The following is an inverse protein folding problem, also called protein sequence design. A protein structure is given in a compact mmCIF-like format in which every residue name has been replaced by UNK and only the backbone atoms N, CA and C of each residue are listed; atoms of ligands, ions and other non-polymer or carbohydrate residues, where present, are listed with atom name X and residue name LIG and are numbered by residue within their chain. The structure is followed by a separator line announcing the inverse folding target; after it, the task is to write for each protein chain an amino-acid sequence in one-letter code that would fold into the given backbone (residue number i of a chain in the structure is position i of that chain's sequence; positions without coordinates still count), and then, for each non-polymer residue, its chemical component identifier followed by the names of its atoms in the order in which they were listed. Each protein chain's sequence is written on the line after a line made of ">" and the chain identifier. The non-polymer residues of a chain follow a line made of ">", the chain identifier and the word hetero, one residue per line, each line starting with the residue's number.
data_IF_222574224314
#
_entry.id   IF_222574224314
#
_cell.length_a   1.000
_cell.length_b   1.000
_cell.length_c   1.000
_cell.angle_alpha   90.00
_cell.angle_beta   90.00
_cell.angle_gamma   90.00
#
_symmetry.space_group_name_H-M   'P 1'
#
loop_
_entity.id
_entity.type
_entity.pdbx_description
1 polymer ?
#
# COMPACT_ATOMS: atom_id res chain seq x y z
N UNK A 1 79.60 14.13 -37.13
CA UNK A 1 79.16 14.69 -38.69
C UNK A 1 77.96 13.48 -38.23
N UNK A 2 76.71 14.56 -38.54
CA UNK A 2 75.53 14.20 -39.00
C UNK A 2 74.35 14.45 -37.67
N UNK A 3 74.03 16.06 -38.12
CA UNK A 3 73.01 16.58 -36.96
C UNK A 3 71.46 16.16 -37.75
N UNK A 4 70.55 15.29 -36.94
CA UNK A 4 68.78 14.97 -37.72
C UNK A 4 68.17 16.08 -36.57
N UNK A 5 67.33 16.79 -37.34
CA UNK A 5 67.09 18.16 -37.00
C UNK A 5 65.41 17.90 -36.53
N UNK A 6 65.10 18.48 -35.94
CA UNK A 6 64.13 18.91 -34.99
C UNK A 6 62.85 18.90 -36.27
N UNK A 7 61.39 18.94 -36.22
CA UNK A 7 60.71 19.02 -37.51
C UNK A 7 59.68 20.34 -36.53
N UNK A 8 59.51 21.67 -37.23
CA UNK A 8 58.71 22.61 -37.00
C UNK A 8 57.26 22.09 -36.87
N UNK A 9 56.78 22.94 -35.59
CA UNK A 9 55.16 22.87 -35.63
C UNK A 9 54.20 23.61 -35.99
N UNK A 10 53.16 23.64 -36.98
CA UNK A 10 52.69 24.46 -37.77
C UNK A 10 51.58 25.14 -36.58
N UNK A 11 51.56 26.28 -37.39
CA UNK A 11 51.07 27.48 -36.62
C UNK A 11 49.29 27.87 -35.79
N UNK A 12 49.42 27.99 -34.90
CA UNK A 12 48.28 28.24 -34.18
C UNK A 12 46.94 29.53 -34.74
N UNK A 13 46.06 29.02 -35.49
CA UNK A 13 45.17 29.98 -35.34
C UNK A 13 44.40 30.76 -34.30
N UNK A 14 44.25 31.60 -33.95
CA UNK A 14 43.46 32.43 -32.93
C UNK A 14 41.87 32.57 -33.20
N UNK A 15 41.09 31.62 -33.06
CA UNK A 15 39.79 32.34 -33.67
C UNK A 15 38.93 33.33 -32.65
N UNK A 16 39.23 34.88 -33.57
CA UNK A 16 38.73 36.08 -32.24
C UNK A 16 37.54 35.31 -31.63
N UNK A 17 37.67 35.96 -30.25
CA UNK A 17 36.38 35.94 -29.41
C UNK A 17 35.54 37.07 -30.20
N UNK A 18 34.22 36.39 -30.04
CA UNK A 18 33.08 37.65 -30.42
C UNK A 18 32.42 38.14 -28.95
N UNK A 19 32.85 38.76 -29.01
CA UNK A 19 32.41 39.42 -27.76
C UNK A 19 30.27 39.24 -28.33
N UNK A 20 29.80 38.77 -27.35
CA UNK A 20 28.12 38.28 -27.22
C UNK A 20 28.05 39.70 -26.81
N UNK A 21 26.70 40.11 -26.77
CA UNK A 21 26.06 41.25 -27.18
C UNK A 21 25.55 41.06 -24.89
N UNK A 22 25.59 41.83 -23.81
CA UNK A 22 25.47 41.52 -22.73
C UNK A 22 23.51 41.69 -22.95
N UNK A 23 23.13 40.44 -21.99
CA UNK A 23 22.34 39.98 -22.09
C UNK A 23 20.99 41.09 -21.21
N UNK A 24 19.78 41.61 -21.03
CA UNK A 24 19.32 42.31 -20.42
C UNK A 24 19.29 42.22 -18.62
N UNK A 25 19.39 43.52 -18.22
CA UNK A 25 19.78 43.21 -16.54
C UNK A 25 18.97 42.98 -16.13
N UNK A 26 18.49 41.84 -15.11
CA UNK A 26 17.98 41.06 -14.64
C UNK A 26 16.69 42.27 -13.53
N UNK A 27 15.04 42.17 -14.00
CA UNK A 27 14.62 42.70 -12.85
C UNK A 27 14.67 42.14 -11.28
N UNK A 28 14.05 42.77 -10.82
CA UNK A 28 14.33 42.76 -9.53
C UNK A 28 13.31 41.44 -8.92
N UNK A 29 14.35 40.72 -8.44
CA UNK A 29 13.99 39.69 -7.18
C UNK A 29 12.85 40.01 -6.39
N UNK A 30 11.68 38.83 -6.90
CA UNK A 30 10.29 39.52 -5.61
C UNK A 30 11.24 38.74 -4.03
N UNK A 31 10.75 39.68 -3.70
CA UNK A 31 11.32 39.22 -1.99
C UNK A 31 10.08 38.76 -1.31
N UNK A 32 9.83 37.27 -0.80
CA UNK A 32 8.19 37.02 -0.73
C UNK A 32 8.87 35.49 -0.85
N UNK A 33 8.40 35.22 1.00
CA UNK A 33 8.29 33.80 1.39
C UNK A 33 10.00 33.00 1.49
N UNK A 34 10.51 32.49 3.21
CA UNK A 34 11.22 32.39 3.44
C UNK A 34 11.59 30.67 2.91
N UNK A 35 12.96 30.70 2.31
CA UNK A 35 13.24 29.37 2.14
C UNK A 35 14.01 28.60 3.15
N UNK A 36 13.05 27.59 4.10
CA UNK A 36 13.87 27.02 4.43
C UNK A 36 15.48 26.37 4.01
N UNK A 37 16.15 26.09 4.52
CA UNK A 37 17.48 25.52 3.54
C UNK A 37 16.85 23.97 3.46
N UNK A 38 17.42 23.30 2.71
CA UNK A 38 16.93 22.16 2.16
C UNK A 38 16.89 20.84 3.07
N UNK A 39 18.25 20.98 3.87
CA UNK A 39 18.43 20.40 4.87
C UNK A 39 17.32 20.22 6.12
N UNK A 40 17.08 21.41 6.39
CA UNK A 40 15.72 21.66 7.43
C UNK A 40 14.31 21.12 7.10
N UNK A 41 14.02 21.40 5.81
CA UNK A 41 12.66 20.69 5.02
C UNK A 41 12.90 19.25 5.49
N UNK A 42 13.83 18.56 4.96
CA UNK A 42 13.91 17.27 4.80
C UNK A 42 14.02 16.48 6.22
N UNK A 43 14.66 17.03 6.65
CA UNK A 43 14.83 16.73 8.97
C UNK A 43 13.56 16.58 9.12
N UNK A 44 12.84 17.54 8.88
CA UNK A 44 11.46 17.83 9.46
C UNK A 44 10.56 16.93 8.73
N UNK A 45 10.51 16.89 7.65
CA UNK A 45 9.65 15.55 6.57
C UNK A 45 9.73 14.23 7.63
N UNK A 46 11.03 13.64 7.63
CA UNK A 46 11.56 13.06 7.68
C UNK A 46 10.89 12.04 9.57
N UNK A 47 11.04 13.47 10.23
CA UNK A 47 10.31 12.98 11.63
C UNK A 47 8.77 12.91 11.46
N UNK A 48 8.14 13.72 10.38
CA UNK A 48 7.24 13.47 10.39
C UNK A 48 6.59 11.65 9.95
N UNK A 49 7.47 11.54 9.05
CA UNK A 49 7.56 10.02 8.41
C UNK A 49 7.72 9.05 10.01
N UNK A 50 8.91 9.28 10.38
CA UNK A 50 8.34 8.52 11.51
C UNK A 50 7.55 8.07 12.56
N UNK A 51 7.25 9.32 13.17
CA UNK A 51 6.21 9.53 13.70
C UNK A 51 4.48 8.74 13.32
N UNK A 52 4.57 8.97 12.46
CA UNK A 52 3.46 8.31 11.75
C UNK A 52 3.58 6.63 11.43
N UNK A 53 5.26 6.36 11.00
CA UNK A 53 5.24 4.82 10.95
C UNK A 53 5.40 4.83 12.34
N UNK A 54 5.85 5.19 13.24
CA UNK A 54 5.88 4.24 14.88
C UNK A 54 4.21 4.36 15.29
N UNK A 55 3.08 5.35 14.76
CA UNK A 55 1.61 5.23 15.32
C UNK A 55 1.23 3.81 14.52
N UNK A 56 1.39 3.86 13.29
CA UNK A 56 1.48 2.48 12.65
C UNK A 56 1.33 1.69 13.42
N UNK A 57 2.84 1.22 13.41
CA UNK A 57 3.24 0.12 14.26
C UNK A 57 2.71 -0.20 15.60
N UNK A 58 2.39 1.12 16.86
CA UNK A 58 2.18 0.87 17.53
C UNK A 58 0.05 0.49 17.25
N UNK A 59 -0.43 0.66 16.50
CA UNK A 59 -1.83 0.40 16.62
C UNK A 59 -1.81 -1.03 15.97
N UNK A 60 -0.74 -1.55 15.00
CA UNK A 60 -0.56 -3.14 14.80
C UNK A 60 -0.33 -3.97 15.93
N UNK A 61 0.63 -3.58 16.74
CA UNK A 61 1.25 -4.19 17.95
C UNK A 61 -0.22 -4.41 19.01
N UNK A 62 -0.84 -3.46 19.28
CA UNK A 62 -2.47 -3.20 19.80
C UNK A 62 -3.52 -4.69 19.19
N UNK A 63 -3.78 -4.16 17.96
CA UNK A 63 -4.56 -5.00 17.29
C UNK A 63 -3.98 -6.47 17.02
N UNK A 64 -3.37 -6.32 16.50
CA UNK A 64 -2.70 -8.01 16.50
C UNK A 64 -2.86 -8.49 17.94
N UNK A 65 -2.18 -7.65 19.08
CA UNK A 65 -2.24 -8.35 19.94
C UNK A 65 -3.59 -9.32 20.64
N UNK A 66 -4.62 -7.84 20.49
CA UNK A 66 -6.04 -8.26 20.44
C UNK A 66 -6.41 -9.40 20.21
N UNK A 67 -6.67 -9.34 18.37
CA UNK A 67 -7.07 -10.55 18.04
C UNK A 67 -6.69 -11.43 18.48
N UNK A 68 -5.38 -12.09 18.37
CA UNK A 68 -4.89 -13.32 18.97
C UNK A 68 -5.43 -13.75 20.47
N UNK A 69 -5.68 -12.51 21.51
CA UNK A 69 -6.08 -12.88 22.18
C UNK A 69 -7.48 -13.33 23.00
N UNK A 70 -8.45 -12.65 21.77
CA UNK A 70 -9.88 -13.46 21.72
C UNK A 70 -10.21 -14.20 20.93
N UNK A 71 -9.63 -14.90 20.14
CA UNK A 71 -9.16 -15.66 19.10
C UNK A 71 -8.60 -17.14 19.26
N UNK A 72 -8.99 -17.99 19.36
CA UNK A 72 -8.06 -19.66 18.80
C UNK A 72 -7.72 -19.54 17.52
N UNK A 73 -7.98 -19.15 16.74
CA UNK A 73 -7.54 -19.95 15.38
C UNK A 73 -8.43 -17.90 14.46
N UNK A 74 -7.27 -17.85 13.79
CA UNK A 74 -7.30 -16.66 12.51
C UNK A 74 -7.13 -16.78 11.09
N UNK A 75 -8.04 -16.88 10.34
CA UNK A 75 -7.72 -17.06 9.24
C UNK A 75 -8.07 -15.83 8.05
N UNK A 76 -6.82 -15.48 7.73
CA UNK A 76 -6.86 -14.38 6.41
C UNK A 76 -6.53 -14.66 5.50
N UNK A 77 -7.40 -14.07 4.43
CA UNK A 77 -7.57 -14.19 2.76
C UNK A 77 -6.24 -13.81 2.50
N UNK A 78 -6.05 -14.66 1.46
CA UNK A 78 -4.71 -14.28 0.77
C UNK A 78 -5.21 -12.90 -0.50
N UNK A 79 -4.85 -11.71 0.14
CA UNK A 79 -5.15 -10.53 -0.73
C UNK A 79 -3.84 -10.45 -1.33
N UNK A 80 -3.56 -10.50 -2.47
CA UNK A 80 -1.86 -9.95 -3.62
C UNK A 80 -1.47 -8.66 -3.26
N UNK A 81 -1.39 -8.56 -1.56
CA UNK A 81 -0.74 -7.01 -0.83
C UNK A 81 -0.09 -6.44 -1.89
N UNK A 82 1.13 -7.03 -2.36
CA UNK A 82 2.10 -6.62 -3.16
C UNK A 82 1.46 -6.13 -4.23
N UNK A 83 0.61 -6.89 -5.14
CA UNK A 83 -0.02 -6.63 -6.48
C UNK A 83 -0.56 -5.34 -6.11
N UNK A 84 -1.60 -5.48 -4.66
CA UNK A 84 -2.82 -4.44 -4.97
C UNK A 84 -1.84 -2.75 -4.14
N UNK A 85 -0.86 -2.90 -4.03
CA UNK A 85 0.62 -1.70 -3.42
C UNK A 85 0.86 -1.30 -5.16
N UNK A 86 0.87 -1.50 -6.08
CA UNK A 86 0.78 -1.38 -7.20
C UNK A 86 -0.52 -0.81 -8.13
N UNK A 87 -1.46 -0.63 -8.04
CA UNK A 87 -2.79 -0.58 -8.25
C UNK A 87 -3.13 1.19 -7.55
N UNK A 88 -4.24 1.57 -8.51
CA UNK A 88 -4.64 2.80 -7.63
C UNK A 88 -4.98 2.69 -6.44
N UNK A 89 -5.09 1.67 -5.73
CA UNK A 89 -5.38 1.35 -4.50
C UNK A 89 -3.99 1.23 -3.32
N UNK A 90 -2.45 2.09 -3.95
CA UNK A 90 -1.42 1.65 -3.45
C UNK A 90 -1.72 2.49 -2.49
N UNK A 91 -1.61 4.01 -2.57
CA UNK A 91 -1.67 4.60 -1.42
C UNK A 91 -2.70 4.34 -0.03
N UNK A 92 -3.80 3.76 -0.02
CA UNK A 92 -4.55 3.23 0.62
C UNK A 92 -4.10 2.03 1.74
N UNK A 93 -3.30 0.76 0.74
CA UNK A 93 -2.58 -0.28 0.92
C UNK A 93 -1.62 -0.03 1.56
N UNK A 94 -0.57 0.47 1.04
CA UNK A 94 0.59 1.33 2.22
C UNK A 94 0.12 1.83 3.91
N UNK A 95 -0.53 2.91 3.44
CA UNK A 95 -1.21 3.69 4.55
C UNK A 95 -1.89 2.57 5.89
N UNK A 96 -2.11 1.69 5.21
CA UNK A 96 -2.94 0.73 5.84
C UNK A 96 -1.56 -0.66 6.59
N UNK A 97 -0.78 -0.36 5.94
CA UNK A 97 0.21 -0.95 6.42
C UNK A 97 0.01 -2.42 6.49
N UNK A 98 -0.91 -3.62 5.75
CA UNK A 98 -1.27 -4.86 5.61
C UNK A 98 0.10 -5.64 5.89
N UNK A 99 0.89 -5.81 5.13
CA UNK A 99 1.77 -6.50 5.41
C UNK A 99 2.64 -7.17 6.48
N UNK A 100 2.77 -5.72 6.81
CA UNK A 100 3.81 -5.77 8.22
C UNK A 100 2.89 -6.20 9.77
N UNK A 101 1.06 -5.66 8.96
CA UNK A 101 0.51 -6.25 10.19
C UNK A 101 0.40 -8.02 9.87
N UNK A 102 -0.12 -8.41 8.90
CA UNK A 102 -0.03 -9.69 8.75
C UNK A 102 0.93 -10.68 9.66
N UNK A 103 2.07 -10.17 9.34
CA UNK A 103 3.65 -11.00 10.30
C UNK A 103 3.59 -10.77 11.21
N UNK A 104 2.88 -9.33 12.04
CA UNK A 104 2.79 -9.21 13.35
C UNK A 104 1.42 -10.34 13.73
N UNK A 105 0.71 -10.77 12.99
CA UNK A 105 -0.43 -11.78 13.53
C UNK A 105 -0.02 -13.31 13.16
N UNK A 106 1.05 -13.38 12.25
CA UNK A 106 1.67 -14.75 12.49
C UNK A 106 2.63 -14.86 13.59
N UNK A 107 3.51 -14.26 14.05
CA UNK A 107 4.23 -14.67 15.01
C UNK A 107 3.59 -14.74 16.57
N UNK A 108 2.57 -13.53 16.30
CA UNK A 108 2.05 -13.60 18.00
C UNK A 108 1.18 -14.54 18.00
N UNK A 109 0.33 -15.13 16.97
CA UNK A 109 -0.38 -16.67 16.90
C UNK A 109 0.73 -17.71 17.16
N UNK A 110 1.73 -17.78 16.45
CA UNK A 110 2.90 -18.85 17.22
C UNK A 110 3.09 -18.63 18.11
N UNK A 111 3.34 -17.55 18.92
CA UNK A 111 3.69 -17.51 20.56
C UNK A 111 2.73 -17.32 21.58
N UNK A 112 1.50 -17.51 20.98
CA UNK A 112 0.40 -18.02 21.75
C UNK A 112 -0.41 -18.50 21.53
N UNK A 113 0.72 -19.60 20.83
CA UNK A 113 -0.28 -21.00 20.52
C UNK A 113 -1.66 -21.17 19.77
N UNK A 114 -1.58 -20.11 19.18
CA UNK A 114 -2.94 -19.82 18.35
C UNK A 114 -2.88 -20.47 16.58
N UNK A 115 -3.82 -20.52 16.09
CA UNK A 115 -3.78 -21.44 14.57
C UNK A 115 -4.09 -20.29 13.82
N UNK A 116 -3.11 -19.98 12.98
CA UNK A 116 -2.92 -18.84 11.79
C UNK A 116 -2.74 -19.34 10.45
N UNK A 117 -3.50 -19.14 9.50
CA UNK A 117 -3.69 -19.67 8.16
C UNK A 117 -4.12 -18.34 7.56
N UNK A 118 -3.51 -18.86 6.23
CA UNK A 118 -4.27 -17.42 5.05
C UNK A 118 -5.12 -18.54 3.48
N UNK A 119 -6.23 -18.15 3.85
CA UNK A 119 -7.73 -19.23 3.05
C UNK A 119 -6.95 -18.94 1.46
N UNK A 120 -6.49 -20.05 0.74
CA UNK A 120 -6.50 -19.73 -0.76
C UNK A 120 -7.40 -19.01 -1.46
N UNK A 121 -6.79 -17.72 -2.23
CA UNK A 121 -6.95 -16.93 -3.03
C UNK A 121 -8.25 -17.53 -4.05
N UNK A 122 -8.20 -18.37 -4.21
CA UNK A 122 -9.03 -18.97 -5.65
C UNK A 122 -10.23 -19.91 -4.91
N UNK A 123 -10.18 -19.36 -3.37
CA UNK A 123 -11.98 -20.21 -2.77
C UNK A 123 -12.69 -19.24 -2.72
N UNK A 124 -13.77 -19.58 -3.48
CA UNK A 124 -14.80 -18.49 -3.53
C UNK A 124 -16.10 -18.05 -2.72
N UNK A 125 -14.83 -17.35 -1.34
CA UNK A 125 -15.71 -17.06 0.35
C UNK A 125 -16.68 -15.95 -0.12
N UNK A 126 -16.82 -15.42 -1.10
CA UNK A 126 -17.42 -14.33 -1.30
C UNK A 126 -18.60 -14.41 -2.25
N UNK A 127 -18.83 -15.68 -2.98
CA UNK A 127 -19.74 -16.10 -4.49
C UNK A 127 -20.81 -17.26 -3.40
N UNK A 128 -20.03 -18.07 -2.37
CA UNK A 128 -20.59 -19.39 -1.98
C UNK A 128 -21.93 -18.88 -0.51
N UNK A 129 -22.77 -19.51 -0.87
CA UNK A 129 -23.72 -19.33 0.06
C UNK A 129 -23.15 -19.84 1.64
N UNK A 130 -23.45 -18.89 2.64
CA UNK A 130 -22.44 -19.49 3.54
C UNK A 130 -23.81 -20.37 4.30
N UNK A 131 -25.17 -20.58 4.44
CA UNK A 131 -26.36 -21.20 4.80
C UNK A 131 -26.03 -22.58 3.99
N UNK A 132 -26.26 -22.52 2.84
CA UNK A 132 -26.81 -23.66 1.85
C UNK A 132 -25.47 -24.29 0.50
N UNK A 133 -24.21 -23.74 1.13
CA UNK A 133 -23.52 -23.71 -0.12
C UNK A 133 -23.38 -23.52 -1.27
N UNK A 134 -24.58 -22.97 -1.90
CA UNK A 134 -24.91 -22.72 -3.33
C UNK A 134 -23.93 -21.50 -3.84
N UNK A 135 -23.62 -21.35 -5.31
CA UNK A 135 -22.30 -21.10 -5.95
C UNK A 135 -23.01 -19.30 -6.51
N UNK A 136 -23.28 -18.34 -6.50
CA UNK A 136 -24.11 -17.64 -7.03
C UNK A 136 -23.56 -16.94 -8.21
N UNK A 137 -21.66 -17.37 -7.87
CA UNK A 137 -20.93 -16.48 -8.96
C UNK A 137 -20.60 -14.88 -8.38
N UNK A 138 -20.02 -14.54 -9.37
CA UNK A 138 -19.33 -13.15 -9.31
C UNK A 138 -20.06 -12.03 -8.87
N UNK A 139 -19.96 -10.90 -7.77
CA UNK A 139 -20.96 -10.30 -8.05
C UNK A 139 -19.63 -8.60 -7.54
N UNK A 140 -20.98 -7.35 -8.02
CA UNK A 140 -20.34 -6.35 -7.99
C UNK A 140 -20.16 -5.42 -6.65
N UNK A 141 -19.21 -5.14 -6.26
CA UNK A 141 -18.70 -4.40 -5.34
C UNK A 141 -19.77 -3.37 -4.77
N UNK A 142 -20.73 -2.78 -5.50
CA UNK A 142 -21.45 -2.04 -4.87
C UNK A 142 -22.57 -2.23 -4.43
N UNK A 143 -22.64 -3.74 -4.43
CA UNK A 143 -24.12 -4.57 -3.84
C UNK A 143 -23.96 -4.89 -2.66
N UNK A 144 -24.83 -4.43 -1.66
CA UNK A 144 -24.58 -4.50 -0.05
C UNK A 144 -25.49 -5.73 0.85
N UNK A 145 -26.49 -6.12 -0.25
CA UNK A 145 -27.17 -7.08 0.27
C UNK A 145 -27.80 -8.08 -0.88
N UNK A 146 -27.65 -9.25 -0.19
CA UNK A 146 -27.97 -9.78 -1.62
C UNK A 146 -28.52 -11.44 -1.10
N UNK A 147 -30.01 -11.79 -1.77
CA UNK A 147 -30.61 -13.24 -1.57
C UNK A 147 -30.02 -14.63 -2.11
N UNK A 148 -30.10 -15.37 -1.56
CA UNK A 148 -29.34 -16.50 -2.11
C UNK A 148 -30.61 -16.89 -3.08
N UNK A 149 -30.61 -17.22 -4.39
CA UNK A 149 -31.36 -18.26 -5.37
C UNK A 149 -31.72 -19.45 -4.69
N UNK A 150 -31.17 -20.21 -3.62
CA UNK A 150 -31.24 -21.84 -4.02
C UNK A 150 -32.07 -21.85 -2.88
N UNK A 151 -32.09 -21.12 -1.05
CA UNK A 151 -32.17 -21.18 0.07
C UNK A 151 -33.04 -19.99 1.08
N UNK A 152 -33.17 -19.01 -0.39
CA UNK A 152 -33.89 -17.50 0.23
C UNK A 152 -32.92 -16.87 1.18
N UNK A 153 -31.96 -17.17 1.49
CA UNK A 153 -31.20 -16.58 2.71
C UNK A 153 -30.97 -15.23 2.50
N UNK A 154 -31.15 -14.51 3.17
CA UNK A 154 -30.33 -12.87 2.80
C UNK A 154 -28.92 -12.52 3.68
N UNK A 155 -28.00 -12.32 2.79
CA UNK A 155 -26.50 -12.12 2.66
C UNK A 155 -26.11 -10.76 2.56
N UNK A 156 -25.12 -9.75 3.72
CA UNK A 156 -25.15 -8.70 3.82
C UNK A 156 -23.54 -8.70 2.87
N UNK A 157 -23.04 -8.02 2.46
CA UNK A 157 -21.68 -8.20 1.55
C UNK A 157 -20.34 -8.77 2.42
N UNK A 158 -20.38 -8.53 3.73
CA UNK A 158 -19.34 -8.73 4.36
C UNK A 158 -20.01 -10.48 4.96
N UNK A 159 -20.89 -11.13 4.81
CA UNK A 159 -21.49 -12.53 4.70
C UNK A 159 -20.51 -13.21 4.08
N UNK A 160 -19.61 -13.91 5.00
CA UNK A 160 -18.88 -15.24 3.92
C UNK A 160 -18.91 -16.27 5.05
N UNK A 161 -18.99 -17.39 4.02
CA UNK A 161 -18.73 -18.91 4.95
C UNK A 161 -17.70 -18.40 5.64
N UNK A 162 -17.39 -19.14 7.19
CA UNK A 162 -16.39 -19.72 7.66
C UNK A 162 -16.71 -20.99 8.33
N UNK A 163 -15.68 -22.26 8.08
CA UNK A 163 -16.16 -23.10 8.67
C UNK A 163 -17.62 -23.71 8.03
N UNK A 164 -17.64 -25.50 9.37
CA UNK A 164 -18.94 -26.08 8.66
C UNK A 164 -20.32 -25.31 9.19
N UNK A 165 -20.15 -24.42 10.50
CA UNK A 165 -21.59 -23.56 11.01
C UNK A 165 -21.23 -22.75 10.42
N UNK A 166 -22.69 -22.71 9.85
CA UNK A 166 -23.59 -21.23 9.43
C UNK A 166 -23.70 -19.95 10.14
N UNK A 167 -22.79 -18.96 10.43
CA UNK A 167 -22.95 -17.96 10.69
C UNK A 167 -23.93 -17.10 10.26
N UNK A 168 -24.84 -16.61 11.70
CA UNK A 168 -26.12 -15.94 11.50
C UNK A 168 -26.15 -14.39 10.76
N UNK A 169 -25.93 -14.69 9.15
CA UNK A 169 -25.81 -13.89 7.93
C UNK A 169 -27.51 -13.33 8.30
N UNK A 170 -28.09 -13.28 9.19
CA UNK A 170 -29.56 -12.53 8.96
C UNK A 170 -29.52 -10.72 8.84
N UNK A 171 -29.27 -10.17 7.89
CA UNK A 171 -29.44 -8.69 7.89
C UNK A 171 -31.77 -8.97 8.27
N UNK A 172 -31.66 -8.19 9.15
CA UNK A 172 -32.98 -8.16 9.58
C UNK A 172 -33.82 -6.83 8.45
N UNK A 173 -34.64 -7.71 7.41
CA UNK A 173 -35.39 -7.45 6.86
C UNK A 173 -36.40 -6.42 7.66
N UNK A 174 -36.15 -5.43 7.70
CA UNK A 174 -37.30 -4.79 8.17
C UNK A 174 -38.16 -4.64 6.87
N UNK A 175 -39.27 -4.84 6.83
CA UNK A 175 -40.41 -5.20 5.97
C UNK A 175 -40.98 -3.54 6.47
N UNK A 176 -41.38 -2.45 5.37
CA UNK A 176 -42.07 -1.54 5.78
C UNK A 176 -42.84 -1.54 4.38
#
# INVERSE_FOLDING_TARGET
>A
MAACGLPELPGGHEPGLRLLPKGPSAGPVPQGQGIEEPGQARIKAARQHAKVTDRRRDFHHKASTQIIRDSQAVYVEDLAVSGLGRTRLAKSVRDAGWSAFLGMLEYKAVGHGRTFAKADRAFPSSQVCSACGFRDGPKPLHVRERTCGECGTVHGRNCRRTGQRAQACTGKRAQL
#
